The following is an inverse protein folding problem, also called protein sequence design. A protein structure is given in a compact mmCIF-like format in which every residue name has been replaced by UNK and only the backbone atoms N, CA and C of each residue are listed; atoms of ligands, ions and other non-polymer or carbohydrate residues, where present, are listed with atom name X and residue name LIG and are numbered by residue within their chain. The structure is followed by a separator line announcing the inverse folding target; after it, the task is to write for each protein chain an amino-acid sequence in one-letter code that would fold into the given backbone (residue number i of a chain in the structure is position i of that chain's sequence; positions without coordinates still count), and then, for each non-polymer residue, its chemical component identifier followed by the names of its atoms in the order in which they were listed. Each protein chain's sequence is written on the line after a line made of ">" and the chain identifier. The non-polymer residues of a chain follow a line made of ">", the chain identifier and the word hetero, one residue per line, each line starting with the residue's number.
data_IF_966725017265
#
_entry.id   IF_966725017265
#
_cell.length_a   1.000
_cell.length_b   1.000
_cell.length_c   1.000
_cell.angle_alpha   90.00
_cell.angle_beta   90.00
_cell.angle_gamma   90.00
#
_symmetry.space_group_name_H-M   'P 1'
#
loop_
_entity.id
_entity.type
_entity.pdbx_description
1 polymer ?
#
# COMPACT_ATOMS: atom_id res chain seq x y z
N UNK A 1 11.70 -15.22 8.51
CA UNK A 1 10.96 -15.58 7.23
C UNK A 1 9.58 -15.55 7.78
N UNK A 2 9.21 -16.75 8.71
CA UNK A 2 7.85 -17.00 9.14
C UNK A 2 6.81 -15.49 9.60
N UNK A 3 7.45 -14.41 10.45
CA UNK A 3 7.02 -13.19 10.99
C UNK A 3 6.50 -12.26 9.48
N UNK A 4 7.59 -12.31 8.34
CA UNK A 4 7.46 -11.88 7.29
C UNK A 4 6.15 -12.28 6.56
N UNK A 5 6.03 -13.82 6.43
CA UNK A 5 4.98 -14.50 5.34
C UNK A 5 3.42 -14.47 6.38
N UNK A 6 3.54 -14.35 7.73
CA UNK A 6 2.44 -14.26 8.38
C UNK A 6 2.05 -12.43 8.42
N UNK A 7 2.71 -11.57 8.53
CA UNK A 7 2.64 -10.49 8.06
C UNK A 7 1.45 -10.31 6.66
N UNK A 8 2.69 -10.55 5.43
CA UNK A 8 2.34 -10.67 4.23
C UNK A 8 0.72 -10.86 3.83
N UNK A 9 0.05 -12.22 4.77
CA UNK A 9 -0.92 -12.91 4.62
C UNK A 9 -2.32 -12.25 5.30
N UNK A 10 -1.53 -11.41 6.68
CA UNK A 10 -2.65 -10.62 7.62
C UNK A 10 -3.17 -9.47 6.63
N UNK A 11 -1.85 -8.87 6.16
CA UNK A 11 -1.69 -7.75 5.24
C UNK A 11 -3.14 -7.54 3.92
N UNK A 12 -2.84 -8.91 3.15
CA UNK A 12 -3.61 -9.14 2.11
C UNK A 12 -4.79 -9.27 2.26
N UNK A 13 -4.96 -10.49 3.39
CA UNK A 13 -6.05 -11.18 4.06
C UNK A 13 -7.09 -9.96 4.19
N UNK A 14 -7.01 -9.04 5.19
CA UNK A 14 -7.77 -7.97 5.36
C UNK A 14 -8.02 -6.59 4.37
N UNK A 15 -6.79 -6.53 3.51
CA UNK A 15 -7.31 -5.61 2.58
C UNK A 15 -8.07 -6.62 1.01
N UNK A 16 -8.26 -7.60 0.86
CA UNK A 16 -9.21 -7.88 0.07
C UNK A 16 -10.50 -8.65 1.11
N UNK A 17 -10.74 -8.01 2.56
CA UNK A 17 -12.11 -7.86 2.85
C UNK A 17 -13.26 -6.77 2.48
N UNK A 18 -12.81 -6.27 2.36
CA UNK A 18 -13.74 -4.80 1.93
C UNK A 18 -13.99 -5.16 0.50
N UNK A 19 -13.20 -5.61 -0.36
CA UNK A 19 -13.67 -5.60 -2.40
C UNK A 19 -14.24 -7.51 -2.58
N UNK A 20 -13.54 -8.25 -1.55
CA UNK A 20 -14.03 -9.74 -2.02
C UNK A 20 -14.87 -10.12 -0.58
N UNK A 21 -15.36 -10.02 0.45
CA UNK A 21 -15.91 -10.09 1.59
C UNK A 21 -16.80 -9.18 1.84
N UNK A 22 -17.53 -9.02 0.83
CA UNK A 22 -18.50 -7.65 1.61
C UNK A 22 -19.36 -7.85 2.50
N UNK A 23 -20.05 -8.89 2.32
CA UNK A 23 -20.76 -9.96 3.70
C UNK A 23 -20.15 -10.09 4.44
N UNK A 24 -18.92 -10.60 4.93
CA UNK A 24 -18.22 -10.38 6.19
C UNK A 24 -18.34 -9.34 6.79
N UNK A 25 -17.45 -8.30 5.85
CA UNK A 25 -17.28 -6.98 6.43
C UNK A 25 -19.07 -6.78 7.30
N UNK A 26 -19.96 -6.51 6.31
CA UNK A 26 -21.11 -6.28 6.92
C UNK A 26 -21.70 -7.16 8.11
N UNK A 27 -21.47 -8.53 8.20
CA UNK A 27 -22.14 -9.41 9.62
C UNK A 27 -21.30 -8.37 11.03
N UNK A 28 -19.55 -8.49 10.38
CA UNK A 28 -19.13 -7.60 11.84
C UNK A 28 -19.20 -6.03 12.23
N UNK A 29 -19.65 -5.41 10.99
CA UNK A 29 -19.98 -3.78 11.37
C UNK A 29 -21.69 -4.34 12.13
N UNK A 30 -22.41 -5.37 11.86
CA UNK A 30 -23.44 -5.07 12.70
C UNK A 30 -23.77 -5.55 13.96
N UNK A 31 -22.30 -6.33 14.84
CA UNK A 31 -22.38 -7.30 15.52
C UNK A 31 -21.00 -5.96 16.73
N UNK A 32 -20.28 -5.37 15.68
CA UNK A 32 -19.45 -4.68 16.25
C UNK A 32 -19.89 -3.29 16.45
N UNK A 33 -20.60 -2.36 15.51
CA UNK A 33 -20.81 -0.83 15.10
C UNK A 33 -19.40 -0.84 14.07
N UNK A 34 -19.52 0.48 13.75
CA UNK A 34 -18.83 0.93 12.32
C UNK A 34 -17.56 1.54 13.41
N UNK A 35 -17.21 1.98 14.07
CA UNK A 35 -16.41 2.94 14.88
C UNK A 35 -14.91 1.83 15.35
N UNK A 36 -16.06 0.82 16.28
CA UNK A 36 -15.06 -0.30 17.02
C UNK A 36 -14.16 -1.02 15.31
N UNK A 37 -15.39 -1.42 14.18
CA UNK A 37 -14.78 -2.79 13.32
C UNK A 37 -13.80 -1.62 12.93
N UNK A 38 -13.56 -0.42 12.07
CA UNK A 38 -12.74 0.59 11.97
C UNK A 38 -11.09 0.45 12.85
N UNK A 39 -11.45 0.69 14.09
CA UNK A 39 -10.35 0.51 14.79
C UNK A 39 -9.49 -1.05 14.89
N UNK A 40 -10.46 -2.21 14.70
CA UNK A 40 -9.90 -3.46 15.07
C UNK A 40 -9.00 -3.19 13.56
N UNK A 41 -9.85 -3.24 12.32
CA UNK A 41 -8.99 -3.65 11.28
C UNK A 41 -8.14 -2.21 11.04
N UNK A 42 -7.92 -1.38 11.66
CA UNK A 42 -6.37 -0.38 11.80
C UNK A 42 -5.76 -0.97 12.30
N UNK A 43 -5.75 -1.49 13.78
CA UNK A 43 -4.84 -2.60 14.25
C UNK A 43 -4.11 -3.34 13.99
N UNK A 44 -5.13 -3.94 13.03
CA UNK A 44 -4.61 -5.74 12.26
C UNK A 44 -3.36 -5.55 11.63
N UNK A 45 -4.12 -4.63 10.33
CA UNK A 45 -3.32 -3.61 9.07
C UNK A 45 -1.84 -3.30 9.87
N UNK A 46 -1.96 -2.68 10.86
CA UNK A 46 -0.67 -1.41 11.61
C UNK A 46 -0.01 -2.86 12.21
N UNK A 47 -0.94 -3.78 12.54
CA UNK A 47 -0.47 -5.06 13.19
C UNK A 47 1.04 -6.01 12.20
N UNK A 48 0.11 -6.45 10.85
CA UNK A 48 0.78 -6.84 9.70
C UNK A 48 2.08 -5.85 9.40
N UNK A 49 1.91 -4.56 9.33
CA UNK A 49 3.39 -3.87 9.19
C UNK A 49 4.27 -4.03 10.21
N UNK A 50 3.91 -4.25 11.52
CA UNK A 50 4.67 -4.61 12.45
C UNK A 50 5.42 -5.95 12.14
N UNK A 51 5.04 -6.78 12.27
CA UNK A 51 5.31 -8.37 11.44
C UNK A 51 5.99 -7.98 10.71
N UNK A 52 5.79 -7.64 9.58
CA UNK A 52 7.01 -7.52 8.54
C UNK A 52 7.93 -6.84 8.72
N UNK A 53 7.81 -6.25 9.36
CA UNK A 53 9.43 -5.30 9.60
C UNK A 53 10.43 -6.23 10.47
N UNK A 54 9.89 -6.79 11.51
CA UNK A 54 10.39 -7.68 12.59
C UNK A 54 10.69 -8.78 11.58
N UNK A 55 9.65 -8.78 10.57
CA UNK A 55 10.41 -10.59 9.80
C UNK A 55 11.19 -10.00 8.54
N UNK A 56 11.25 -8.84 8.54
CA UNK A 56 12.37 -8.44 7.23
C UNK A 56 13.98 -8.28 8.20
N UNK A 57 13.97 -7.67 9.30
CA UNK A 57 15.15 -7.63 10.33
C UNK A 57 15.31 -8.32 10.54
N UNK A 58 15.01 -9.78 10.77
CA UNK A 58 15.62 -11.40 11.13
C UNK A 58 16.04 -11.87 9.66
N UNK A 59 16.24 -11.46 9.06
CA UNK A 59 16.83 -11.91 7.64
C UNK A 59 18.35 -11.02 7.55
N UNK A 60 19.08 -12.03 6.70
CA UNK A 60 20.53 -11.13 7.04
C UNK A 60 20.59 -10.85 5.03
N UNK A 61 20.38 -9.45 5.07
CA UNK A 61 20.66 -8.75 3.41
C UNK A 61 21.13 -9.85 2.42
N UNK A 62 20.94 -10.58 1.19
CA UNK A 62 21.97 -10.53 0.38
C UNK A 62 21.83 -9.42 -0.63
N UNK A 63 23.06 -9.29 -1.27
CA UNK A 63 22.98 -8.55 -2.36
C UNK A 63 22.90 -9.50 -4.00
N UNK A 64 21.20 -8.79 -4.19
CA UNK A 64 20.37 -9.51 -5.41
C UNK A 64 20.70 -8.72 -6.73
N UNK A 65 21.40 -7.30 -6.67
CA UNK A 65 21.34 -6.47 -8.02
C UNK A 65 21.94 -4.93 -7.75
N UNK A 66 22.76 -4.64 -8.30
CA UNK A 66 23.27 -3.34 -8.09
C UNK A 66 23.16 -2.48 -8.78
N UNK A 67 22.17 -1.41 -8.74
CA UNK A 67 21.75 -0.39 -9.05
C UNK A 67 23.08 0.46 -9.77
N UNK A 68 23.13 0.99 -11.52
CA UNK A 68 23.56 1.91 -12.09
C UNK A 68 23.79 3.48 -10.96
N UNK A 69 24.83 3.90 -11.30
CA UNK A 69 24.90 4.99 -10.26
C UNK A 69 23.82 6.32 -10.69
N UNK A 70 23.41 6.31 -12.27
CA UNK A 70 22.58 7.29 -12.61
C UNK A 70 21.20 6.92 -12.54
N UNK A 71 20.85 5.99 -12.08
CA UNK A 71 19.42 5.73 -11.48
C UNK A 71 18.66 6.24 -11.06
N UNK A 72 19.87 6.87 -9.13
CA UNK A 72 19.38 7.84 -8.18
C UNK A 72 18.42 8.90 -9.06
N UNK A 73 19.13 9.67 -10.06
CA UNK A 73 18.90 10.69 -10.39
C UNK A 73 17.31 10.59 -11.73
N UNK A 74 17.72 9.13 -11.88
CA UNK A 74 16.29 8.90 -12.93
C UNK A 74 14.84 9.01 -11.80
N UNK A 75 15.39 7.77 -11.02
CA UNK A 75 14.12 8.01 -10.15
C UNK A 75 13.73 9.51 -9.59
N UNK A 76 14.55 10.29 -9.25
CA UNK A 76 14.04 11.64 -8.84
C UNK A 76 13.14 12.40 -9.85
N UNK A 77 14.11 12.09 -10.83
CA UNK A 77 12.98 13.03 -12.22
C UNK A 77 11.57 12.11 -12.21
N UNK A 78 11.79 10.96 -12.19
CA UNK A 78 10.20 9.78 -12.52
C UNK A 78 9.43 10.24 -10.88
N UNK A 79 9.91 10.78 -9.87
CA UNK A 79 9.22 11.08 -8.57
C UNK A 79 8.37 12.48 -8.76
N UNK A 80 9.50 13.37 -9.14
CA UNK A 80 9.07 14.66 -9.05
C UNK A 80 7.95 14.77 -10.69
N UNK A 81 7.87 13.85 -11.47
CA UNK A 81 6.88 13.67 -13.03
C UNK A 81 5.06 13.08 -11.80
N UNK A 82 5.70 11.95 -11.12
CA UNK A 82 4.40 11.80 -10.23
C UNK A 82 3.96 12.66 -9.57
N UNK A 83 4.43 13.84 -8.75
CA UNK A 83 3.77 14.77 -8.22
C UNK A 83 3.15 15.73 -9.01
N UNK A 84 3.46 15.82 -10.73
CA UNK A 84 3.09 17.04 -11.03
C UNK A 84 1.72 16.29 -11.34
N UNK A 85 1.84 15.04 -11.59
CA UNK A 85 0.41 14.15 -12.07
C UNK A 85 -0.31 13.65 -10.76
N UNK A 86 0.00 13.21 -9.47
CA UNK A 86 -0.82 13.40 -8.59
C UNK A 86 -1.49 14.94 -8.09
N UNK A 87 -0.69 16.42 -8.45
CA UNK A 87 -1.26 17.27 -8.57
C UNK A 87 -2.36 17.60 -9.81
N UNK A 88 -2.23 17.31 -10.76
CA UNK A 88 -3.13 17.21 -11.67
C UNK A 88 -4.30 16.27 -11.83
N UNK A 89 -4.31 15.14 -11.09
CA UNK A 89 -5.12 14.58 -10.88
C UNK A 89 -6.21 15.11 -9.70
N UNK A 90 -5.90 16.20 -9.20
CA UNK A 90 -7.13 17.12 -8.54
C UNK A 90 -6.93 18.41 -8.32
N UNK A 91 -6.60 18.47 -9.98
CA UNK A 91 -6.54 20.30 -10.43
C UNK A 91 -7.24 19.90 -11.96
N UNK A 92 -8.07 21.30 -12.31
CA UNK A 92 -8.36 21.62 -13.75
C UNK A 92 -6.83 21.55 -14.36
N UNK A 93 -6.64 20.62 -15.10
CA UNK A 93 -5.32 21.18 -16.20
C UNK A 93 -5.05 20.31 -17.17
N UNK A 94 -4.20 21.33 -18.27
CA UNK A 94 -4.48 20.77 -19.49
C UNK A 94 -3.60 19.46 -20.45
N UNK A 95 -2.78 18.86 -19.12
CA UNK A 95 -2.29 17.04 -18.54
C UNK A 95 -3.53 16.45 -18.93
N UNK A 96 -4.65 16.61 -17.99
CA UNK A 96 -5.76 15.51 -18.43
C UNK A 96 -6.57 15.53 -19.79
N UNK A 97 -6.15 16.49 -20.76
CA UNK A 97 -6.35 15.92 -22.12
C UNK A 97 -5.43 15.27 -22.75
N UNK A 98 -4.35 14.98 -22.54
CA UNK A 98 -3.68 13.81 -22.58
C UNK A 98 -3.02 12.46 -21.75
N UNK A 99 -3.60 12.84 -20.91
CA UNK A 99 -3.42 11.83 -19.31
C UNK A 99 -5.18 11.37 -18.92
N UNK A 100 -5.64 10.54 -19.19
CA UNK A 100 -6.83 10.41 -19.02
C UNK A 100 -7.01 10.10 -17.33
N UNK A 101 -6.13 9.15 -16.61
CA UNK A 101 -6.16 8.76 -15.13
C UNK A 101 -5.07 9.09 -15.01
N UNK A 102 -4.25 10.58 -14.38
CA UNK A 102 -3.01 11.05 -13.95
C UNK A 102 -2.45 10.33 -12.59
N UNK A 103 -3.90 9.79 -11.70
CA UNK A 103 -3.01 8.80 -11.13
C UNK A 103 -2.65 7.34 -10.98
N UNK A 104 -3.62 6.82 -12.20
CA UNK A 104 -2.81 5.34 -12.58
C UNK A 104 -1.91 5.42 -13.90
N UNK A 105 -1.74 6.44 -14.38
CA UNK A 105 -0.47 6.41 -15.42
C UNK A 105 0.69 6.84 -14.87
#
# INVERSE_FOLDING_TARGET
>A
MSLLIIGLVLWSGLHFIPSLAIPFRQRLVNILGDKPYAIIFSLLVVSSIVLMVFGWRSIEPVSVYVLPEWSRLLTSLLVLIAFILFAAAHAKTNIRRFIRHSQLT
#
